data_IF_048392424223
#
_entry.id   IF_048392424223
#
_cell.length_a   1.000
_cell.length_b   1.000
_cell.length_c   1.000
_cell.angle_alpha   90.00
_cell.angle_beta   90.00
_cell.angle_gamma   90.00
#
_symmetry.space_group_name_H-M   'P 1'
#
loop_
_entity.id
_entity.type
_entity.pdbx_description
1 polymer ?
#
# COMPACT_ATOMS: atom_id res chain seq x y z
N UNK A 1 8.26 -19.16 -14.57
CA UNK A 1 7.88 -18.73 -16.04
C UNK A 1 8.19 -17.57 -16.39
N UNK A 2 7.84 -17.31 -17.67
CA UNK A 2 8.22 -16.19 -18.68
C UNK A 2 7.26 -15.57 -18.36
N UNK A 3 8.11 -14.47 -18.10
CA UNK A 3 6.92 -12.84 -17.98
C UNK A 3 6.01 -12.63 -18.64
N UNK A 4 4.87 -12.90 -18.97
CA UNK A 4 4.27 -12.38 -20.22
C UNK A 4 4.75 -11.12 -20.33
N UNK A 5 5.49 -10.73 -21.60
CA UNK A 5 5.47 -9.01 -22.19
C UNK A 5 4.26 -8.94 -23.14
N UNK A 6 2.95 -8.29 -22.44
CA UNK A 6 2.02 -8.08 -23.32
C UNK A 6 2.27 -7.12 -24.21
N UNK A 7 2.97 -7.94 -25.51
CA UNK A 7 3.59 -6.32 -26.69
C UNK A 7 1.88 -6.33 -27.45
N UNK A 8 2.12 -5.36 -28.01
CA UNK A 8 0.94 -4.68 -29.36
C UNK A 8 0.82 -5.80 -29.77
N UNK A 9 1.86 -6.68 -30.57
CA UNK A 9 1.84 -7.85 -31.26
C UNK A 9 0.14 -8.82 -30.86
N UNK A 10 0.93 -9.27 -29.55
CA UNK A 10 -0.50 -10.72 -28.95
C UNK A 10 -1.87 -9.96 -28.50
N UNK A 11 -1.58 -8.57 -28.31
CA UNK A 11 -2.90 -7.61 -27.84
C UNK A 11 -3.50 -7.63 -29.13
N UNK A 12 -2.81 -7.01 -30.09
CA UNK A 12 -3.63 -7.25 -31.49
C UNK A 12 -4.21 -8.52 -32.10
N UNK A 13 -3.58 -9.60 -31.44
CA UNK A 13 -3.66 -10.68 -31.95
C UNK A 13 -5.20 -11.35 -31.66
N UNK A 14 -5.51 -11.06 -30.02
CA UNK A 14 -5.84 -10.94 -29.37
C UNK A 14 -7.56 -10.08 -29.43
N UNK A 15 -7.67 -9.11 -30.07
CA UNK A 15 -8.41 -8.41 -30.04
C UNK A 15 -8.76 -8.66 -31.73
N UNK A 16 -8.13 -9.40 -32.62
CA UNK A 16 -8.76 -9.60 -33.84
C UNK A 16 -9.52 -11.47 -33.75
N UNK A 17 -8.98 -11.96 -32.63
CA UNK A 17 -9.86 -13.19 -32.42
C UNK A 17 -11.30 -12.55 -31.83
N UNK A 18 -11.19 -11.49 -31.00
CA UNK A 18 -12.62 -10.85 -30.43
C UNK A 18 -13.86 -10.91 -31.16
N UNK A 19 -13.07 -9.65 -32.42
CA UNK A 19 -14.22 -9.65 -33.60
C UNK A 19 -14.39 -10.37 -34.56
N UNK A 20 -13.08 -11.45 -34.52
CA UNK A 20 -13.81 -12.32 -35.34
C UNK A 20 -14.49 -13.39 -35.38
N UNK A 21 -15.51 -13.28 -33.38
CA UNK A 21 -15.83 -14.46 -32.73
C UNK A 21 -15.27 -15.66 -32.47
N UNK A 22 -13.62 -15.89 -32.65
CA UNK A 22 -13.21 -17.14 -32.83
C UNK A 22 -12.83 -17.33 -31.17
N UNK A 23 -14.00 -17.84 -30.63
CA UNK A 23 -14.29 -18.05 -29.11
C UNK A 23 -13.20 -19.20 -28.65
N UNK A 24 -13.37 -19.96 -29.76
CA UNK A 24 -12.54 -21.49 -29.14
C UNK A 24 -11.45 -21.48 -29.14
N UNK A 25 -10.67 -20.60 -30.42
CA UNK A 25 -9.32 -20.35 -30.33
C UNK A 25 -9.04 -19.27 -29.50
N UNK A 26 -9.62 -18.39 -28.57
CA UNK A 26 -9.40 -17.71 -27.79
C UNK A 26 -9.70 -17.78 -26.42
N UNK A 27 -11.00 -18.89 -26.68
CA UNK A 27 -10.44 -19.95 -24.86
C UNK A 27 -9.11 -20.73 -24.68
N UNK A 28 -9.21 -21.38 -25.77
CA UNK A 28 -7.92 -21.96 -25.95
C UNK A 28 -6.56 -21.43 -25.58
N UNK A 29 -6.44 -20.52 -26.43
CA UNK A 29 -4.96 -19.55 -25.79
C UNK A 29 -4.93 -19.06 -24.68
N UNK A 30 -6.19 -18.55 -24.24
CA UNK A 30 -6.20 -17.97 -22.58
C UNK A 30 -5.82 -18.56 -22.04
N UNK A 31 -6.84 -19.77 -22.15
CA UNK A 31 -7.04 -20.73 -20.49
C UNK A 31 -5.95 -21.27 -19.86
N UNK A 32 -4.82 -21.22 -20.67
CA UNK A 32 -3.30 -21.33 -20.53
C UNK A 32 -2.59 -20.42 -19.36
N UNK A 33 -3.30 -18.83 -19.31
CA UNK A 33 -2.30 -18.46 -18.83
C UNK A 33 -2.83 -17.88 -17.49
N UNK A 34 -1.93 -17.57 -16.59
CA UNK A 34 -1.81 -17.25 -15.05
C UNK A 34 -2.92 -15.71 -15.04
N UNK A 35 -4.14 -16.14 -14.35
CA UNK A 35 -4.90 -14.89 -14.23
C UNK A 35 -4.13 -13.85 -14.24
N UNK A 36 -3.12 -13.66 -12.98
CA UNK A 36 -2.56 -11.68 -13.30
C UNK A 36 -2.07 -11.48 -15.13
N UNK A 37 -1.67 -12.33 -15.66
CA UNK A 37 -1.58 -11.92 -16.94
C UNK A 37 -2.58 -11.76 -17.94
N UNK A 38 -3.90 -12.39 -17.39
CA UNK A 38 -5.31 -11.95 -18.10
C UNK A 38 -5.47 -10.67 -17.19
N UNK A 39 -5.53 -10.04 -16.45
CA UNK A 39 -5.77 -8.94 -15.93
C UNK A 39 -5.43 -7.66 -16.34
N UNK A 40 -3.56 -8.29 -17.05
CA UNK A 40 -3.33 -6.91 -17.01
C UNK A 40 -3.34 -6.86 -19.06
N UNK A 41 -3.98 -8.46 -19.21
CA UNK A 41 -4.64 -8.16 -20.52
C UNK A 41 -6.14 -7.11 -20.93
N UNK A 42 -6.92 -7.73 -19.64
CA UNK A 42 -8.45 -6.96 -19.46
C UNK A 42 -7.92 -5.25 -19.61
N UNK A 43 -6.92 -4.65 -18.55
CA UNK A 43 -6.57 -3.48 -18.45
C UNK A 43 -6.29 -2.76 -19.41
N UNK A 44 -5.60 -3.22 -21.00
CA UNK A 44 -4.85 -2.50 -22.25
C UNK A 44 -5.80 -2.88 -23.45
N UNK A 45 -6.99 -3.34 -23.09
CA UNK A 45 -8.13 -3.66 -24.08
C UNK A 45 -9.71 -2.65 -23.83
N UNK A 46 -10.27 -2.93 -24.69
CA UNK A 46 -11.42 -1.58 -24.42
C UNK A 46 -12.45 -2.33 -23.19
N UNK A 47 -13.21 -1.85 -23.00
CA UNK A 47 -14.42 -2.54 -21.91
C UNK A 47 -15.15 -3.43 -22.44
N UNK A 48 -15.82 -3.09 -23.68
CA UNK A 48 -16.83 -4.44 -24.42
C UNK A 48 -15.45 -5.82 -24.73
N UNK A 49 -14.55 -5.70 -25.10
CA UNK A 49 -13.33 -6.96 -25.03
C UNK A 49 -13.63 -7.60 -23.72
N UNK A 50 -13.19 -6.43 -22.39
CA UNK A 50 -12.60 -7.16 -21.44
C UNK A 50 -14.31 -8.35 -21.05
N UNK A 51 -15.18 -7.44 -21.43
CA UNK A 51 -16.66 -8.29 -20.96
C UNK A 51 -16.75 -8.84 -21.74
N UNK A 52 -16.02 -9.13 -22.74
CA UNK A 52 -16.37 -10.84 -23.82
C UNK A 52 -15.45 -11.44 -23.17
N UNK A 53 -14.01 -11.59 -23.01
CA UNK A 53 -13.17 -11.98 -21.93
C UNK A 53 -14.15 -12.93 -21.23
N UNK A 54 -14.01 -12.14 -19.66
CA UNK A 54 -14.38 -12.72 -18.28
C UNK A 54 -16.21 -13.15 -18.49
N UNK A 55 -17.01 -12.98 -19.94
CA UNK A 55 -18.15 -14.17 -20.42
C UNK A 55 -17.63 -14.89 -21.08
N UNK A 56 -16.70 -15.42 -21.62
CA UNK A 56 -16.17 -16.62 -22.39
C UNK A 56 -14.90 -18.03 -21.49
N UNK A 57 -14.44 -17.17 -20.58
CA UNK A 57 -13.48 -18.01 -19.75
C UNK A 57 -13.90 -18.49 -18.72
N UNK A 58 -13.49 -19.54 -17.79
CA UNK A 58 -14.34 -20.23 -16.90
C UNK A 58 -14.00 -19.28 -15.40
N UNK A 59 -14.69 -19.39 -14.32
CA UNK A 59 -15.47 -18.20 -13.75
C UNK A 59 -13.89 -18.36 -12.78
N UNK A 60 -13.20 -19.32 -12.52
CA UNK A 60 -12.28 -19.77 -11.75
C UNK A 60 -10.92 -18.87 -12.20
N UNK A 61 -10.44 -19.03 -13.28
CA UNK A 61 -9.74 -17.89 -13.85
C UNK A 61 -9.99 -16.38 -13.46
N UNK A 62 -11.30 -15.88 -14.38
CA UNK A 62 -11.62 -14.79 -14.60
C UNK A 62 -12.58 -13.91 -13.39
N UNK A 63 -12.72 -14.64 -12.23
CA UNK A 63 -12.66 -14.30 -10.61
C UNK A 63 -11.52 -13.63 -10.15
N UNK A 64 -10.39 -14.44 -10.22
CA UNK A 64 -8.93 -14.05 -9.61
C UNK A 64 -8.22 -12.87 -10.54
N UNK A 65 -8.63 -12.82 -12.24
CA UNK A 65 -8.14 -11.89 -12.47
C UNK A 65 -8.75 -10.95 -12.56
N UNK A 66 -10.59 -10.90 -12.13
CA UNK A 66 -11.17 -9.28 -11.40
C UNK A 66 -10.71 -9.01 -10.26
N UNK A 67 -9.76 -9.74 -9.29
CA UNK A 67 -9.37 -9.06 -8.09
C UNK A 67 -8.34 -8.42 -8.36
N UNK A 68 -7.43 -8.60 -9.49
CA UNK A 68 -6.28 -8.44 -9.61
C UNK A 68 -6.39 -6.82 -10.68
N UNK A 69 -7.50 -6.09 -10.86
CA UNK A 69 -7.97 -5.55 -11.75
C UNK A 69 -7.98 -4.08 -10.64
N UNK A 70 -7.80 -2.80 -11.68
CA UNK A 70 -8.19 -1.68 -10.64
C UNK A 70 -9.80 -1.59 -10.67
N UNK A 71 -9.79 -0.89 -9.36
CA UNK A 71 -11.18 -0.79 -8.88
C UNK A 71 -12.06 0.04 -9.98
N UNK A 72 -11.53 0.70 -10.57
CA UNK A 72 -12.92 1.78 -10.77
C UNK A 72 -13.00 0.97 -12.47
N UNK A 73 -11.78 0.38 -13.27
CA UNK A 73 -12.53 -0.85 -14.38
C UNK A 73 -12.94 -1.90 -14.03
N UNK A 74 -12.67 -2.63 -12.89
CA UNK A 74 -13.70 -3.55 -12.20
C UNK A 74 -15.03 -3.31 -12.33
N UNK A 75 -15.58 -1.74 -11.30
CA UNK A 75 -16.65 -1.55 -11.18
C UNK A 75 -17.67 -1.59 -12.69
N UNK A 76 -17.12 -0.73 -14.37
CA UNK A 76 -17.49 -0.74 -15.03
C UNK A 76 -17.93 -2.01 -15.67
N UNK A 77 -16.76 -3.26 -15.42
CA UNK A 77 -17.01 -4.42 -15.82
C UNK A 77 -18.29 -5.35 -15.54
N UNK A 78 -18.65 -5.47 -14.22
CA UNK A 78 -19.57 -5.96 -12.96
C UNK A 78 -20.63 -5.18 -13.30
N UNK A 79 -20.80 -4.06 -13.53
CA UNK A 79 -21.78 -2.71 -14.29
C UNK A 79 -22.72 -3.67 -15.23
N UNK A 80 -22.10 -4.36 -15.98
CA UNK A 80 -22.50 -4.92 -17.77
C UNK A 80 -22.69 -6.52 -17.15
N UNK A 81 -22.43 -7.03 -15.91
CA UNK A 81 -22.73 -8.56 -15.93
C UNK A 81 -24.35 -8.46 -15.46
N UNK A 82 -24.82 -9.30 -14.94
CA UNK A 82 -26.16 -9.64 -14.60
C UNK A 82 -25.77 -10.33 -12.71
N UNK A 83 -26.35 -10.11 -11.66
CA UNK A 83 -26.44 -10.65 -10.44
C UNK A 83 -25.85 -12.39 -10.26
N UNK A 84 -26.52 -13.37 -11.42
CA UNK A 84 -26.01 -14.27 -11.29
C UNK A 84 -24.50 -14.69 -11.79
N UNK A 85 -23.97 -13.77 -12.73
CA UNK A 85 -23.09 -13.90 -13.61
C UNK A 85 -21.47 -13.22 -12.31
N UNK A 86 -22.34 -12.22 -11.47
CA UNK A 86 -21.44 -12.17 -11.10
C UNK A 86 -20.83 -12.87 -9.27
N UNK A 87 -22.46 -13.47 -9.14
CA UNK A 87 -22.44 -15.03 -8.21
C UNK A 87 -21.46 -15.44 -8.66
N UNK A 88 -21.08 -16.10 -10.07
CA UNK A 88 -20.39 -17.16 -10.38
C UNK A 88 -19.30 -16.75 -10.43
N UNK A 89 -18.57 -15.40 -10.64
CA UNK A 89 -17.47 -15.35 -10.34
C UNK A 89 -17.14 -15.00 -9.06
N UNK A 90 -17.70 -14.38 -7.82
CA UNK A 90 -17.27 -14.31 -6.00
C UNK A 90 -17.21 -15.55 -5.60
N UNK A 91 -18.22 -16.72 -6.06
CA UNK A 91 -18.16 -17.83 -5.51
C UNK A 91 -17.00 -19.04 -5.96
N UNK A 92 -16.15 -18.35 -6.69
CA UNK A 92 -14.51 -18.74 -6.87
C UNK A 92 -13.40 -18.09 -6.21
N UNK A 93 -13.96 -16.97 -5.41
CA UNK A 93 -12.69 -16.29 -4.53
C UNK A 93 -12.53 -16.92 -3.11
N UNK A 94 -11.63 -16.42 -2.55
CA UNK A 94 -11.12 -16.79 -1.12
C UNK A 94 -12.29 -15.32 -0.47
N UNK A 95 -12.54 -15.43 0.73
CA UNK A 95 -13.65 -14.28 1.23
C UNK A 95 -13.24 -13.00 1.59
N UNK A 96 -11.89 -12.68 1.75
CA UNK A 96 -11.20 -11.21 1.75
C UNK A 96 -11.93 -10.62 0.26
N UNK A 97 -11.36 -10.94 -1.08
CA UNK A 97 -11.45 -10.57 -2.27
C UNK A 97 -13.27 -10.63 -2.51
N UNK A 98 -13.41 -11.93 -2.53
CA UNK A 98 -15.12 -11.43 -2.47
C UNK A 98 -16.18 -10.57 -1.45
N UNK A 99 -15.29 -10.28 -0.66
CA UNK A 99 -15.97 -9.37 0.01
C UNK A 99 -15.36 -7.55 -0.34
N UNK A 100 -14.58 -7.67 -0.86
CA UNK A 100 -13.62 -6.65 -1.39
C UNK A 100 -14.87 -5.89 -3.04
N UNK A 101 -14.44 -7.15 -3.50
CA UNK A 101 -15.84 -6.88 -4.63
C UNK A 101 -16.96 -6.68 -4.70
N UNK A 102 -17.44 -7.12 -3.40
CA UNK A 102 -18.96 -7.27 -3.30
C UNK A 102 -19.17 -5.80 -2.81
N UNK A 103 -18.38 -5.27 -1.69
CA UNK A 103 -18.20 -3.93 -1.17
C UNK A 103 -18.07 -2.74 -2.12
N UNK A 104 -17.75 -3.22 -3.34
CA UNK A 104 -17.54 -1.78 -4.61
C UNK A 104 -19.19 -1.75 -5.34
N UNK A 105 -19.94 -2.82 -5.18
CA UNK A 105 -21.37 -2.93 -5.34
C UNK A 105 -22.86 -2.20 -4.78
N UNK A 106 -23.03 -1.30 -5.75
CA UNK A 106 -24.38 -0.65 -5.13
C UNK A 106 -24.97 -1.63 -3.97
N UNK A 107 -25.78 -0.77 -2.96
CA UNK A 107 -26.55 -1.82 -1.61
C UNK A 107 -27.24 -2.52 -2.14
N UNK A 108 -28.08 -2.14 -3.23
CA UNK A 108 -29.21 -3.07 -3.64
C UNK A 108 -28.91 -4.01 -5.11
N UNK A 109 -27.83 -4.21 -5.02
CA UNK A 109 -26.85 -5.49 -5.88
C UNK A 109 -26.33 -6.48 -4.92
N UNK A 110 -25.51 -5.87 -3.89
CA UNK A 110 -25.00 -6.39 -2.96
C UNK A 110 -25.83 -7.72 -2.54
N UNK A 111 -26.68 -7.31 -2.17
CA UNK A 111 -28.34 -8.82 -1.49
C UNK A 111 -28.71 -9.33 -2.04
N UNK A 112 -28.80 -9.13 -3.83
CA UNK A 112 -28.79 -9.74 -5.35
C UNK A 112 -27.83 -11.12 -5.18
N UNK A 113 -26.72 -10.28 -5.24
CA UNK A 113 -25.30 -11.21 -5.71
C UNK A 113 -25.21 -12.29 -4.50
N UNK A 114 -25.43 -11.93 -3.41
CA UNK A 114 -25.25 -12.61 -2.67
C UNK A 114 -26.20 -13.90 -2.50
N UNK A 115 -27.08 -13.53 -2.48
CA UNK A 115 -28.58 -14.65 -2.37
C UNK A 115 -28.59 -15.49 -3.99
N UNK A 116 -27.19 -15.28 -4.78
CA UNK A 116 -27.53 -16.28 -5.78
C UNK A 116 -26.60 -17.38 -6.10
N UNK A 117 -25.37 -17.05 -4.85
CA UNK A 117 -24.04 -17.74 -4.15
C UNK A 117 -24.80 -19.35 -4.05
N UNK A 118 -24.44 -20.15 -4.08
CA UNK A 118 -24.83 -21.83 -4.12
C UNK A 118 -24.47 -22.37 -2.93
N UNK A 119 -23.08 -21.68 -1.92
CA UNK A 119 -22.69 -21.92 -1.17
C UNK A 119 -23.05 -20.72 -0.18
N UNK A 120 -23.66 -21.42 0.64
CA UNK A 120 -24.73 -20.79 1.65
C UNK A 120 -23.74 -20.46 3.32
N UNK A 121 -22.24 -20.96 3.24
CA UNK A 121 -21.26 -20.95 4.14
C UNK A 121 -20.74 -19.98 4.14
N UNK A 122 -20.23 -19.90 2.18
CA UNK A 122 -19.13 -18.78 1.94
C UNK A 122 -20.03 -17.09 2.07
N UNK A 123 -20.91 -17.42 1.51
CA UNK A 123 -22.24 -16.21 1.14
C UNK A 123 -22.38 -15.80 2.88
N UNK A 124 -22.58 -16.19 3.93
CA UNK A 124 -22.54 -16.05 5.07
C UNK A 124 -21.46 -14.88 5.59
N UNK A 125 -20.28 -15.66 5.23
CA UNK A 125 -18.74 -15.21 5.58
C UNK A 125 -18.47 -14.07 4.72
N UNK A 126 -18.74 -14.12 3.66
CA UNK A 126 -18.53 -12.22 3.23
C UNK A 126 -19.24 -11.49 3.79
N UNK A 127 -20.62 -11.78 4.08
CA UNK A 127 -21.77 -11.51 4.74
C UNK A 127 -20.95 -10.40 6.20
N UNK A 128 -20.44 -11.31 6.81
CA UNK A 128 -19.65 -11.32 8.17
C UNK A 128 -18.68 -10.12 7.94
N UNK A 129 -17.74 -10.36 7.10
CA UNK A 129 -16.18 -9.60 6.36
C UNK A 129 -17.25 -7.95 5.55
N UNK A 130 -17.99 -8.13 5.47
CA UNK A 130 -18.47 -6.73 4.90
C UNK A 130 -19.48 -5.86 5.94
N UNK A 131 -18.98 -6.34 7.01
CA UNK A 131 -19.41 -5.58 8.04
C UNK A 131 -18.46 -4.54 9.11
N UNK A 132 -16.93 -5.27 8.69
CA UNK A 132 -15.52 -4.68 9.63
C UNK A 132 -15.72 -3.32 8.39
N UNK A 133 -15.20 -1.95 9.26
CA UNK A 133 -14.42 -1.32 8.75
C UNK A 133 -13.37 -1.59 7.78
N UNK A 134 -13.82 -0.72 6.96
CA UNK A 134 -12.19 -0.70 5.56
C UNK A 134 -10.86 -0.01 6.29
N UNK A 135 -9.92 -0.64 6.27
CA UNK A 135 -8.88 -0.32 6.95
C UNK A 135 -8.44 -1.01 8.35
N UNK A 136 -9.38 -2.06 8.47
CA UNK A 136 -8.85 -2.55 9.89
C UNK A 136 -8.74 -4.12 9.19
N UNK A 137 -8.14 -4.93 9.94
CA UNK A 137 -7.40 -6.38 10.28
C UNK A 137 -8.87 -7.57 9.58
N UNK A 138 -10.18 -6.74 10.18
CA UNK A 138 -11.30 -7.88 9.96
C UNK A 138 -11.77 -7.30 8.70
N UNK A 139 -11.61 -6.18 8.16
CA UNK A 139 -11.79 -6.23 6.28
C UNK A 139 -11.00 -6.36 5.81
N UNK A 140 -9.45 -7.03 6.24
CA UNK A 140 -8.50 -7.72 5.48
C UNK A 140 -8.89 -9.47 5.26
N UNK A 141 -9.33 -9.86 6.34
CA UNK A 141 -9.01 -10.98 6.65
C UNK A 141 -9.85 -12.25 5.72
N UNK A 142 -9.35 -13.10 5.26
CA UNK A 142 -9.97 -14.35 4.94
C UNK A 142 -10.51 -15.37 6.04
N UNK A 143 -11.82 -15.83 5.97
CA UNK A 143 -12.26 -17.00 6.58
C UNK A 143 -11.47 -18.46 6.14
N UNK A 144 -11.16 -18.49 5.06
CA UNK A 144 -10.11 -19.86 4.48
C UNK A 144 -9.34 -20.09 5.30
N UNK A 145 -8.83 -21.00 6.61
CA UNK A 145 -8.07 -21.17 6.89
C UNK A 145 -8.60 -22.82 7.93
N UNK A 146 -6.88 -23.66 7.85
CA UNK A 146 -6.83 -24.42 8.64
C UNK A 146 -6.69 -24.63 10.02
N UNK A 147 -7.89 -24.78 10.95
CA UNK A 147 -7.37 -25.02 12.32
C UNK A 147 -7.72 -26.25 12.96
N UNK A 148 -7.18 -26.83 14.11
CA UNK A 148 -7.46 -28.18 15.05
C UNK A 148 -7.57 -27.81 16.17
N UNK A 149 -8.13 -28.93 16.89
CA UNK A 149 -8.44 -28.46 18.46
C UNK A 149 -7.06 -29.38 19.20
N UNK A 150 -6.91 -28.71 20.40
CA UNK A 150 -5.63 -29.41 20.83
C UNK A 150 -5.74 -30.79 21.40
N UNK A 151 -6.90 -31.47 21.80
CA UNK A 151 -6.98 -32.72 22.44
C UNK A 151 -7.18 -33.15 21.07
N UNK A 152 -6.47 -33.42 20.09
CA UNK A 152 -6.95 -34.21 18.49
C UNK A 152 -5.65 -35.35 18.99
N UNK A 153 -5.44 -36.44 18.62
CA UNK A 153 -4.04 -37.00 17.78
C UNK A 153 -3.40 -36.67 17.31
N UNK A 154 -2.04 -36.78 16.85
CA UNK A 154 -1.57 -36.28 15.63
C UNK A 154 -1.98 -37.29 14.05
N UNK A 155 -2.58 -38.34 14.35
CA UNK A 155 -2.82 -39.46 12.95
C UNK A 155 -4.42 -38.49 12.78
N UNK A 156 -5.54 -37.81 14.07
CA UNK A 156 -6.65 -37.41 14.02
C UNK A 156 -6.16 -35.87 13.64
N UNK A 157 -5.70 -34.88 13.74
CA UNK A 157 -4.96 -33.81 13.13
C UNK A 157 -4.64 -33.55 12.01
N UNK A 158 -4.02 -34.90 11.70
CA UNK A 158 -3.70 -35.04 10.14
C UNK A 158 -4.99 -35.35 9.22
N UNK A 159 -5.78 -35.99 9.96
CA UNK A 159 -6.69 -36.27 8.84
C UNK A 159 -7.62 -35.07 9.07
N UNK A 160 -8.25 -34.50 9.97
CA UNK A 160 -8.59 -33.26 9.73
C UNK A 160 -8.41 -32.28 9.27
N UNK A 161 -7.06 -31.93 9.26
CA UNK A 161 -6.43 -31.31 8.05
C UNK A 161 -6.83 -31.54 6.62
N UNK A 162 -6.60 -32.37 6.35
CA UNK A 162 -6.88 -33.31 5.20
C UNK A 162 -7.89 -33.21 4.59
N UNK A 163 -9.23 -32.94 5.23
CA UNK A 163 -10.51 -32.15 5.37
C UNK A 163 -10.35 -31.28 4.89
N UNK A 164 -10.18 -30.15 5.50
CA UNK A 164 -9.91 -28.71 5.48
C UNK A 164 -9.28 -27.87 4.02
N UNK A 165 -8.13 -28.89 4.41
CA UNK A 165 -7.35 -28.62 2.85
C UNK A 165 -7.79 -28.63 1.78
N UNK A 166 -8.79 -29.58 1.16
CA UNK A 166 -9.42 -29.39 0.21
C UNK A 166 -10.47 -28.01 0.04
N UNK A 167 -11.29 -27.09 0.50
CA UNK A 167 -11.61 -25.99 0.62
C UNK A 167 -10.23 -24.85 0.67
N UNK A 168 -9.43 -24.70 0.64
CA UNK A 168 -8.07 -23.59 0.77
C UNK A 168 -7.57 -23.78 0.00
N UNK A 169 -7.11 -22.72 -1.02
CA UNK A 169 -6.21 -22.96 -2.01
C UNK A 169 -4.94 -22.73 -1.52
N UNK A 170 -4.45 -22.32 -0.40
CA UNK A 170 -2.80 -22.71 0.06
C UNK A 170 -3.39 -22.47 2.10
N UNK A 171 -2.55 -23.70 2.13
CA UNK A 171 -2.22 -23.66 3.59
C UNK A 171 -0.94 -22.72 3.97
N UNK A 172 -1.32 -21.76 4.64
CA UNK A 172 -0.04 -20.91 4.88
C UNK A 172 -0.09 -21.51 5.91
N UNK A 173 -0.94 -21.62 7.17
CA UNK A 173 -0.41 -22.12 8.64
C UNK A 173 -1.33 -22.40 9.16
N UNK A 174 -1.42 -23.68 10.44
CA UNK A 174 -2.41 -24.37 10.89
C UNK A 174 -2.43 -24.12 12.38
N UNK A 175 -3.47 -23.40 12.80
CA UNK A 175 -3.74 -23.45 14.08
C UNK A 175 -4.34 -23.83 14.94
N UNK A 176 -4.07 -23.97 16.24
CA UNK A 176 -4.45 -24.75 17.42
C UNK A 176 -5.57 -23.69 18.11
N UNK A 177 -6.33 -24.87 18.11
CA UNK A 177 -7.55 -24.40 19.11
C UNK A 177 -7.84 -24.79 20.35
N UNK A 178 -8.74 -24.27 21.16
CA UNK A 178 -9.31 -25.10 22.05
C UNK A 178 -10.81 -25.32 21.95
N UNK A 179 -11.82 -26.01 23.11
CA UNK A 179 -13.15 -26.50 22.02
C UNK A 179 -13.96 -24.98 22.52
N UNK A 180 -13.43 -23.76 22.97
CA UNK A 180 -14.31 -22.55 22.57
C UNK A 180 -13.94 -21.63 21.26
N UNK A 181 -12.94 -22.48 20.46
CA UNK A 181 -12.72 -21.90 19.39
C UNK A 181 -11.61 -20.56 19.91
N UNK A 182 -10.81 -20.74 20.90
CA UNK A 182 -9.69 -20.17 21.64
C UNK A 182 -8.43 -20.24 20.74
N UNK A 183 -7.74 -19.26 20.09
CA UNK A 183 -6.61 -19.29 19.48
C UNK A 183 -5.68 -19.88 20.80
N UNK A 184 -4.80 -20.90 20.48
CA UNK A 184 -4.02 -21.03 21.69
C UNK A 184 -1.88 -21.51 20.77
N UNK A 185 -2.56 -21.26 19.94
CA UNK A 185 -0.49 -21.71 18.82
C UNK A 185 -1.06 -21.98 18.18
N UNK A 186 0.03 -22.36 17.41
CA UNK A 186 0.20 -23.06 16.11
C UNK A 186 1.21 -24.35 15.84
N UNK A 187 0.84 -25.03 14.57
CA UNK A 187 1.52 -26.48 14.60
C UNK A 187 2.46 -26.02 13.52
N UNK A 188 3.91 -26.51 13.66
CA UNK A 188 4.84 -26.87 12.28
C UNK A 188 4.74 -28.15 11.65
N UNK A 189 4.74 -28.38 10.34
CA UNK A 189 4.68 -29.04 9.55
C UNK A 189 5.58 -30.45 10.20
N UNK A 190 6.97 -29.52 10.30
CA UNK A 190 8.43 -30.15 10.86
C UNK A 190 7.74 -31.19 11.86
N UNK A 191 6.81 -30.60 12.82
CA UNK A 191 7.15 -31.07 14.17
C UNK A 191 6.07 -32.14 14.50
N UNK A 192 4.90 -31.66 12.95
CA UNK A 192 3.93 -32.71 12.80
C UNK A 192 4.58 -33.92 12.38
N UNK A 193 5.32 -34.12 11.17
CA UNK A 193 6.11 -35.03 10.49
C UNK A 193 6.86 -35.70 11.31
N UNK A 194 7.63 -35.65 12.37
CA UNK A 194 8.40 -36.46 13.36
C UNK A 194 7.60 -36.79 14.87
N UNK A 195 6.68 -36.03 15.17
CA UNK A 195 5.78 -36.65 16.01
C UNK A 195 5.15 -38.32 16.33
N UNK A 196 5.14 -38.58 17.53
CA UNK A 196 4.78 -39.78 16.61
C UNK A 196 3.05 -39.82 16.91
N UNK A 197 2.29 -40.75 15.91
CA UNK A 197 0.82 -40.35 15.45
C UNK A 197 0.33 -40.71 16.88
N UNK A 198 0.54 -41.31 18.10
CA UNK A 198 -0.38 -41.32 19.46
C UNK A 198 -0.41 -40.07 20.28
N UNK A 199 0.81 -39.22 20.11
CA UNK A 199 0.89 -37.74 20.71
C UNK A 199 -0.45 -36.85 20.13
N UNK A 200 -0.42 -36.10 21.33
CA UNK A 200 -1.69 -34.93 21.15
C UNK A 200 -0.77 -33.96 20.73
N UNK A 201 -1.80 -33.46 19.91
CA UNK A 201 -1.32 -31.80 19.57
C UNK A 201 -1.05 -30.95 20.37
N UNK A 202 -1.72 -30.91 21.77
CA UNK A 202 -1.34 -30.12 22.86
C UNK A 202 -0.19 -30.22 23.15
N UNK A 203 0.76 -31.38 22.88
CA UNK A 203 2.23 -31.64 23.51
C UNK A 203 3.02 -31.43 22.38
N UNK A 204 2.84 -31.12 21.26
CA UNK A 204 3.96 -30.80 20.14
C UNK A 204 3.38 -29.20 18.98
N UNK A 205 2.29 -28.92 19.65
CA UNK A 205 1.80 -27.52 19.13
C UNK A 205 3.30 -26.13 20.05
N UNK A 206 3.07 -25.18 18.86
CA UNK A 206 4.17 -23.83 19.26
C UNK A 206 3.18 -22.92 20.33
N UNK A 207 3.38 -22.60 21.35
CA UNK A 207 2.20 -21.66 22.07
C UNK A 207 2.54 -20.08 21.79
N UNK A 208 1.87 -19.61 22.01
CA UNK A 208 2.12 -17.92 21.86
C UNK A 208 2.74 -17.57 20.60
N UNK A 209 1.49 -17.44 20.10
CA UNK A 209 1.55 -17.40 18.03
C UNK A 209 1.16 -15.39 18.51
N UNK A 210 1.86 -15.04 17.82
CA UNK A 210 1.26 -13.44 17.27
C UNK A 210 0.33 -14.03 16.60
N UNK A 211 -0.57 -12.58 16.91
CA UNK A 211 -1.81 -12.28 16.45
C UNK A 211 -2.61 -11.20 16.50
N UNK A 212 -3.84 -11.19 15.75
CA UNK A 212 -4.14 -9.12 15.75
C UNK A 212 -5.90 -9.70 16.36
N UNK A 213 -6.35 -8.31 16.96
CA UNK A 213 -7.69 -8.00 16.78
C UNK A 213 -8.35 -7.53 15.67
N UNK A 214 -9.38 -8.03 15.13
CA UNK A 214 -10.29 -7.98 14.60
C UNK A 214 -10.16 -6.17 14.21
N UNK A 215 -10.03 -5.45 14.89
CA UNK A 215 -9.97 -3.93 14.65
C UNK A 215 -8.82 -3.43 14.87
N UNK A 216 -7.82 -4.30 14.79
CA UNK A 216 -6.62 -3.68 14.82
C UNK A 216 -6.30 -2.61 13.20
N UNK A 217 -5.60 -1.39 13.10
CA UNK A 217 -5.31 -1.03 11.34
C UNK A 217 -4.33 -1.91 11.10
N UNK A 218 -4.77 -1.75 9.54
CA UNK A 218 -4.14 -2.58 8.88
C UNK A 218 -2.12 -2.04 8.49
N UNK A 219 -2.30 -1.17 9.35
CA UNK A 219 -0.69 -0.44 8.94
C UNK A 219 0.06 -1.33 10.33
N UNK A 220 -0.71 -1.56 11.14
CA UNK A 220 0.21 -2.09 12.57
C UNK A 220 0.06 -3.81 12.08
N UNK A 221 -0.96 -4.32 11.09
CA UNK A 221 -0.91 -5.61 10.96
C UNK A 221 0.34 -5.62 10.25
N UNK A 222 0.39 -4.72 8.80
CA UNK A 222 1.69 -4.77 8.53
C UNK A 222 3.09 -4.77 9.00
N UNK A 223 2.66 -3.87 9.85
CA UNK A 223 4.26 -3.40 11.07
C UNK A 223 4.62 -5.28 11.38
N UNK A 224 3.42 -5.37 12.43
CA UNK A 224 4.06 -6.83 12.74
C UNK A 224 4.23 -7.96 12.09
N UNK A 225 3.43 -8.13 10.33
CA UNK A 225 3.91 -9.11 9.73
C UNK A 225 5.36 -8.87 9.17
N UNK A 226 5.76 -7.27 9.00
CA UNK A 226 6.86 -7.58 8.45
C UNK A 226 7.63 -7.31 9.13
N UNK A 227 7.50 -7.39 10.64
CA UNK A 227 8.93 -7.19 11.81
C UNK A 227 9.19 -8.81 12.20
N UNK A 228 8.31 -9.73 12.37
CA UNK A 228 8.18 -10.88 12.35
C UNK A 228 8.51 -12.15 11.33
N UNK A 229 8.81 -11.40 9.64
CA UNK A 229 8.96 -12.42 8.60
C UNK A 229 7.67 -13.59 8.60
N UNK A 230 6.48 -12.81 9.10
CA UNK A 230 5.28 -13.53 8.96
C UNK A 230 4.63 -13.96 7.53
N UNK A 231 4.35 -15.27 7.05
CA UNK A 231 3.75 -15.53 6.06
C UNK A 231 2.03 -15.26 5.94
N UNK A 232 1.53 -15.35 7.45
CA UNK A 232 0.14 -15.18 7.98
C UNK A 232 0.41 -14.48 9.34
N UNK A 233 -0.75 -14.17 9.85
CA UNK A 233 -1.23 -13.92 10.75
C UNK A 233 -2.59 -14.30 11.39
N UNK A 234 -2.86 -14.92 12.61
CA UNK A 234 -4.29 -15.17 13.00
C UNK A 234 -5.04 -13.67 13.57
N UNK A 235 -6.94 -13.55 12.82
CA UNK A 235 -6.69 -12.53 13.37
C UNK A 235 -8.08 -12.70 14.64
N UNK A 236 -8.20 -12.19 15.78
CA UNK A 236 -9.67 -13.18 16.83
C UNK A 236 -9.84 -12.12 17.27
N UNK A 237 -10.89 -11.92 17.92
CA UNK A 237 -11.64 -10.81 18.51
C UNK A 237 -11.30 -10.85 19.83
N UNK A 238 -12.32 -10.11 21.03
CA UNK A 238 -11.28 -9.49 22.27
C UNK A 238 -11.92 -10.46 23.20
N UNK A 239 -12.71 -11.82 22.72
CA UNK A 239 -12.78 -13.42 24.00
C UNK A 239 -11.54 -14.18 23.37
N UNK A 240 -10.23 -13.94 22.65
CA UNK A 240 -8.96 -14.74 21.83
C UNK A 240 -10.16 -15.78 21.13
N UNK A 241 -11.20 -15.54 20.24
CA UNK A 241 -11.54 -16.61 19.55
C UNK A 241 -11.00 -16.10 18.00
N UNK A 242 -10.23 -17.11 16.92
CA UNK A 242 -10.10 -16.89 16.12
C UNK A 242 -11.38 -17.03 15.16
N UNK A 243 -11.14 -15.51 14.05
CA UNK A 243 -12.42 -15.30 13.13
C UNK A 243 -11.95 -15.89 11.89
N UNK A 244 -10.38 -15.26 11.95
CA UNK A 244 -9.79 -15.64 10.34
C UNK A 244 -7.94 -15.82 9.89
N UNK A 245 -7.55 -15.38 9.07
CA UNK A 245 -6.62 -15.17 8.86
C UNK A 245 -5.97 -14.13 8.03
N UNK A 246 -4.87 -13.45 8.18
CA UNK A 246 -4.45 -12.52 6.92
C UNK A 246 -3.19 -12.59 6.35
N UNK A 247 -3.05 -12.45 5.38
CA UNK A 247 -1.86 -13.67 4.30
C UNK A 247 -0.99 -12.27 3.94
N UNK A 248 0.18 -12.52 3.36
CA UNK A 248 1.57 -11.60 3.08
C UNK A 248 1.47 -10.61 1.54
N UNK A 249 0.40 -11.87 0.83
CA UNK A 249 -0.13 -10.84 -0.55
C UNK A 249 -0.68 -9.80 -0.24
N UNK A 250 -2.00 -9.81 0.49
CA UNK A 250 -2.51 -8.54 0.99
C UNK A 250 -2.02 -7.84 1.53
N UNK A 251 -1.26 -8.26 2.63
CA UNK A 251 -0.28 -7.29 3.06
C UNK A 251 0.85 -6.24 2.41
N UNK A 252 1.14 -7.03 1.43
CA UNK A 252 2.30 -6.13 0.13
C UNK A 252 1.62 -5.57 -0.43
N UNK A 253 0.56 -5.43 -0.95
CA UNK A 253 -0.20 -3.73 -1.52
C UNK A 253 -0.14 -3.01 -0.21
N UNK A 254 -0.96 -3.04 0.42
CA UNK A 254 -0.99 -1.92 1.63
C UNK A 254 0.30 -2.04 2.27
N UNK A 255 1.53 -2.22 2.27
CA UNK A 255 3.03 -1.69 1.86
C UNK A 255 3.24 -0.65 0.89
N UNK A 256 3.13 -1.21 -0.45
CA UNK A 256 3.29 -0.50 -1.50
C UNK A 256 2.29 0.94 -1.43
N UNK A 257 1.14 0.73 -0.94
CA UNK A 257 -0.26 1.78 -1.00
C UNK A 257 0.70 3.04 0.03
N UNK A 258 1.24 2.47 1.27
CA UNK A 258 1.60 3.57 2.51
C UNK A 258 2.66 4.36 2.36
N UNK A 259 3.52 3.41 1.06
CA UNK A 259 4.77 3.64 0.84
C UNK A 259 4.62 4.91 -0.59
N UNK A 260 3.91 4.67 -0.90
CA UNK A 260 3.69 5.54 -2.49
C UNK A 260 2.47 6.70 -1.56
N UNK A 261 1.59 6.85 -0.75
CA UNK A 261 1.38 7.92 -0.08
C UNK A 261 2.02 8.89 1.04
N UNK A 262 3.21 8.31 1.52
CA UNK A 262 4.14 8.85 1.90
C UNK A 262 5.20 9.89 0.65
N UNK A 263 5.60 9.43 0.22
CA UNK A 263 6.08 9.70 -1.33
C UNK A 263 5.09 10.80 -1.73
N UNK A 264 3.81 10.87 -2.05
CA UNK A 264 3.38 11.98 -2.62
C UNK A 264 2.67 12.96 -1.48
N UNK A 265 2.76 12.30 0.03
CA UNK A 265 2.88 13.73 1.12
C UNK A 265 3.83 14.12 1.09
N UNK A 266 5.33 13.57 0.53
CA UNK A 266 6.16 14.71 0.48
C UNK A 266 6.67 15.48 -0.50
N UNK A 267 5.83 14.93 -1.60
CA UNK A 267 5.44 16.14 -2.83
C UNK A 267 4.87 16.37 -2.79
N UNK A 268 3.91 17.13 -1.90
CA UNK A 268 2.98 18.28 -1.30
C UNK A 268 2.13 17.88 -2.43
N UNK A 269 1.40 16.94 -2.55
CA UNK A 269 0.13 15.91 -2.97
C UNK A 269 -0.67 15.53 -2.01
N UNK A 270 -1.83 15.98 -1.50
CA UNK A 270 -2.48 16.00 -0.64
C UNK A 270 -3.64 14.47 -0.65
N UNK A 271 -3.95 14.36 -2.05
CA UNK A 271 -4.63 13.11 -2.15
C UNK A 271 -3.95 12.07 -3.14
N UNK A 272 -4.00 10.66 -2.71
CA UNK A 272 -3.93 9.95 -3.99
C UNK A 272 -4.55 10.02 -4.78
N UNK A 273 -3.37 9.99 -6.03
CA UNK A 273 -4.03 10.51 -7.62
C UNK A 273 -2.61 9.64 -8.59
N UNK A 274 -3.34 9.20 -9.34
CA UNK A 274 -2.44 8.58 -10.47
C UNK A 274 -1.98 9.67 -11.76
N UNK A 275 -0.67 9.00 -12.24
CA UNK A 275 -0.57 9.80 -13.39
C UNK A 275 -1.72 9.76 -14.54
N UNK A 276 -2.22 8.85 -14.64
CA UNK A 276 -3.48 9.26 -16.02
C UNK A 276 -4.97 9.94 -15.26
N UNK A 277 -4.85 10.19 -14.30
CA UNK A 277 -6.15 10.97 -13.66
C UNK A 277 -6.89 12.01 -14.54
N UNK A 278 -7.77 12.48 -14.48
CA UNK A 278 -8.12 13.93 -15.36
C UNK A 278 -7.35 14.91 -14.56
N UNK A 279 -7.34 16.47 -15.41
CA UNK A 279 -6.45 17.18 -15.08
C UNK A 279 -7.46 17.89 -13.75
N UNK A 280 -8.64 18.00 -13.52
CA UNK A 280 -9.24 18.51 -12.71
C UNK A 280 -8.98 17.49 -11.19
N UNK A 281 -8.69 16.14 -11.36
CA UNK A 281 -8.53 15.47 -9.76
C UNK A 281 -6.75 16.14 -9.56
N UNK A 282 -6.30 15.58 -10.67
CA UNK A 282 -4.61 16.32 -10.32
C UNK A 282 -4.45 17.58 -10.53
N UNK A 283 -5.27 18.65 -10.39
CA UNK A 283 -5.35 20.10 -10.09
C UNK A 283 -6.05 20.19 -8.38
N UNK A 284 -7.22 19.51 -8.31
CA UNK A 284 -7.58 19.82 -7.28
C UNK A 284 -6.89 19.07 -5.98
N UNK A 285 -5.89 17.75 -6.11
CA UNK A 285 -5.00 17.14 -4.96
C UNK A 285 -3.58 18.02 -4.82
N UNK A 286 -3.19 18.92 -5.88
CA UNK A 286 -1.83 19.56 -5.04
C UNK A 286 -2.32 21.25 -5.18
N UNK A 287 -3.67 21.29 -5.92
CA UNK A 287 -3.97 23.21 -5.52
C UNK A 287 -3.61 23.64 -3.57
N UNK A 288 -4.63 22.38 -3.10
CA UNK A 288 -4.49 23.24 -2.04
C UNK A 288 -3.06 23.65 -0.93
N UNK A 289 -1.98 22.66 -1.64
CA UNK A 289 -0.48 22.92 -0.90
C UNK A 289 0.59 23.79 -1.67
N UNK A 290 -0.24 23.93 -3.45
CA UNK A 290 0.41 25.07 -3.67
C UNK A 290 0.12 26.44 -3.66
N UNK A 291 -1.39 26.50 -2.71
CA UNK A 291 -1.88 27.51 -2.21
C UNK A 291 -1.24 28.16 -1.14
N UNK A 292 -0.87 27.33 -0.10
CA UNK A 292 -0.12 27.32 1.11
C UNK A 292 1.33 27.76 0.75
N UNK A 293 1.56 27.46 -0.21
CA UNK A 293 3.08 28.12 -0.86
C UNK A 293 2.81 29.30 -1.35
N UNK A 294 1.61 29.83 -1.94
CA UNK A 294 1.86 31.00 -2.69
C UNK A 294 1.98 32.06 -1.22
N UNK A 295 0.56 31.69 -0.05
CA UNK A 295 0.06 32.95 1.16
C UNK A 295 1.82 32.58 1.33
N UNK A 296 3.04 31.37 2.09
CA UNK A 296 3.97 31.66 2.55
C UNK A 296 4.77 33.13 1.35
N UNK A 297 4.64 32.57 -0.27
CA UNK A 297 5.55 33.37 -0.40
C UNK A 297 5.10 35.13 -0.33
N UNK A 298 3.87 35.15 -0.70
CA UNK A 298 3.05 36.45 -0.48
C UNK A 298 3.77 37.44 0.96
N UNK A 299 3.79 36.09 1.99
CA UNK A 299 4.32 36.80 3.40
C UNK A 299 6.00 37.81 2.97
N UNK A 300 6.71 36.74 2.20
CA UNK A 300 8.06 37.29 2.00
C UNK A 300 8.07 38.59 1.04
N UNK A 301 6.88 38.98 0.25
CA UNK A 301 7.26 40.45 -0.11
C UNK A 301 6.94 40.94 0.73
N UNK A 302 5.97 40.88 1.59
CA UNK A 302 5.81 42.20 2.52
C UNK A 302 7.40 42.55 3.34
N UNK A 303 7.26 41.28 3.59
CA UNK A 303 8.91 41.33 4.46
C UNK A 303 10.35 42.12 3.65
N UNK A 304 10.08 41.80 2.19
CA UNK A 304 11.33 42.57 1.48
C UNK A 304 10.86 43.68 1.08
N UNK A 305 9.34 44.29 0.96
CA UNK A 305 9.04 45.65 0.91
C UNK A 305 9.95 46.54 2.14
N UNK A 306 10.07 46.27 3.31
CA UNK A 306 10.62 46.80 4.57
C UNK A 306 11.96 47.04 4.31
N UNK A 307 12.28 46.17 3.43
CA UNK A 307 13.80 46.42 3.07
C UNK A 307 14.15 47.71 2.16
N UNK A 308 13.37 47.97 1.38
CA UNK A 308 13.41 48.91 0.34
C UNK A 308 14.35 50.35 0.45
N UNK A 309 14.72 50.94 1.49
CA UNK A 309 15.31 51.87 2.23
C UNK A 309 17.04 51.74 1.90
N UNK A 310 17.30 49.92 2.02
CA UNK A 310 18.70 49.52 1.53
C UNK A 310 18.40 48.96 0.37
N UNK A 311 17.47 48.39 -0.64
CA UNK A 311 17.77 48.23 -1.59
C UNK A 311 18.11 49.89 -2.80
N UNK A 312 18.01 51.04 -2.04
CA UNK A 312 17.73 51.93 -2.79
C UNK A 312 19.57 52.30 -2.75
N UNK A 313 19.97 52.10 -1.92
CA UNK A 313 22.10 52.30 -1.50
C UNK A 313 22.71 51.66 -2.48
N UNK A 314 23.46 52.36 -3.49
CA UNK A 314 23.71 51.46 -4.56
C UNK A 314 25.28 50.29 -4.17
N UNK A 315 25.46 50.73 -2.70
CA UNK A 315 26.50 49.24 -2.10
C UNK A 315 25.95 48.45 -2.02
N UNK A 316 24.72 48.11 -1.32
CA UNK A 316 24.22 46.90 -0.71
C UNK A 316 22.82 45.94 -1.50
N UNK A 317 22.73 46.75 -2.65
CA UNK A 317 21.64 46.78 -4.06
C UNK A 317 21.59 45.18 -4.58
N UNK A 318 23.51 44.85 -4.86
CA UNK A 318 23.50 43.54 -4.88
C UNK A 318 23.02 42.41 -4.03
N UNK A 319 23.55 42.36 -2.50
CA UNK A 319 22.70 41.57 -1.91
C UNK A 319 21.09 41.05 -1.84
N UNK A 320 20.27 41.45 -3.40
CA UNK A 320 19.16 41.30 -3.50
C UNK A 320 18.99 40.06 -4.48
N UNK A 321 20.35 40.13 -5.19
CA UNK A 321 20.32 39.52 -6.45
C UNK A 321 20.70 37.40 -5.98
N UNK A 322 20.80 37.84 -4.42
CA UNK A 322 21.64 36.82 -4.04
C UNK A 322 20.03 36.01 -3.11
N UNK A 323 19.03 36.59 -3.06
CA UNK A 323 18.14 36.65 -1.99
C UNK A 323 17.17 35.18 -2.94
N UNK A 324 17.33 34.91 -4.20
CA UNK A 324 16.40 33.81 -4.40
C UNK A 324 17.55 32.11 -4.19
N UNK A 325 18.74 32.74 -4.19
CA UNK A 325 19.67 31.46 -4.02
C UNK A 325 19.60 31.00 -2.43
N UNK A 326 19.53 32.30 -1.94
CA UNK A 326 19.17 31.92 -0.35
C UNK A 326 18.53 30.93 -0.01
N UNK A 327 16.74 31.44 -0.63
CA UNK A 327 15.87 31.14 -0.49
C UNK A 327 15.36 30.04 -0.89
N UNK A 328 15.86 29.43 -2.35
CA UNK A 328 15.96 28.01 -2.82
C UNK A 328 17.02 27.29 -1.99
N UNK A 329 17.91 27.52 -1.60
CA UNK A 329 18.90 26.52 -0.32
C UNK A 329 18.30 26.26 0.76
N UNK A 330 17.25 27.20 1.27
CA UNK A 330 16.88 27.08 2.64
C UNK A 330 15.57 26.23 2.58
N UNK A 331 14.88 26.19 1.27
CA UNK A 331 14.21 24.95 0.88
C UNK A 331 14.25 24.05 1.01
N UNK A 332 15.32 23.79 0.05
CA UNK A 332 15.95 22.39 -0.09
C UNK A 332 16.69 21.75 0.73
N UNK A 333 16.95 22.62 2.31
CA UNK A 333 17.34 22.02 3.29
C UNK A 333 16.17 21.74 4.07
N UNK A 334 15.36 22.25 4.07
CA UNK A 334 14.15 22.27 4.86
C UNK A 334 13.42 20.80 4.16
N UNK A 335 13.42 20.73 3.22
CA UNK A 335 12.88 19.14 2.57
C UNK A 335 13.79 17.94 2.75
N UNK A 336 14.84 18.77 2.36
CA UNK A 336 15.72 16.89 3.10
C UNK A 336 15.87 16.54 4.83
N UNK A 337 15.89 17.73 5.46
CA UNK A 337 16.22 17.62 6.99
C UNK A 337 14.55 16.80 6.92
N UNK A 338 13.50 17.74 6.82
CA UNK A 338 12.03 16.86 7.10
C UNK A 338 12.00 15.73 6.26
N UNK A 339 12.27 14.95 5.49
CA UNK A 339 12.12 13.86 4.90
C UNK A 339 13.20 12.87 5.73
N UNK A 340 14.37 13.41 6.11
CA UNK A 340 14.89 12.27 7.32
C UNK A 340 14.02 12.25 8.54
N UNK A 341 13.77 13.00 8.80
CA UNK A 341 12.56 12.90 9.59
C UNK A 341 11.52 12.38 9.97
N UNK A 342 10.90 12.67 8.94
CA UNK A 342 9.59 12.08 8.57
C UNK A 342 9.51 10.55 8.50
N UNK A 343 10.87 9.71 7.63
CA UNK A 343 10.76 8.39 7.09
C UNK A 343 11.61 8.20 8.87
N UNK A 344 12.20 8.67 9.38
CA UNK A 344 13.14 7.97 10.75
C UNK A 344 11.50 7.61 11.47
N UNK A 345 10.72 8.54 11.34
CA UNK A 345 9.51 8.40 12.24
C UNK A 345 8.83 7.12 11.99
N UNK A 346 8.53 7.38 10.81
CA UNK A 346 8.07 5.81 9.86
C UNK A 346 8.25 4.43 10.03
N UNK A 347 9.34 4.38 10.28
CA UNK A 347 10.50 3.14 10.32
C UNK A 347 10.91 3.34 11.56
N UNK A 348 10.39 3.68 12.59
CA UNK A 348 10.52 3.32 14.20
C UNK A 348 12.01 3.72 14.69
N UNK A 349 13.05 3.96 14.21
CA UNK A 349 14.20 4.25 13.76
C UNK A 349 14.95 5.13 14.68
N UNK A 350 14.22 6.17 14.68
CA UNK A 350 14.19 7.47 16.06
C UNK A 350 13.55 6.84 17.52
N UNK A 351 14.15 6.33 18.32
CA UNK A 351 14.05 6.07 19.16
C UNK A 351 15.14 6.77 20.07
N UNK A 352 14.69 7.95 20.65
CA UNK A 352 15.87 8.64 21.77
C UNK A 352 15.26 10.11 21.99
N UNK A 353 15.78 11.18 22.79
CA UNK A 353 15.68 12.26 23.00
C UNK A 353 15.45 13.11 21.74
N UNK A 354 14.48 14.24 21.55
CA UNK A 354 14.12 14.98 20.94
C UNK A 354 15.45 15.64 20.55
N UNK A 355 16.16 16.41 22.26
CA UNK A 355 16.49 17.59 22.47
C UNK A 355 18.14 16.84 21.63
N UNK A 356 18.41 15.72 21.63
CA UNK A 356 20.16 15.16 21.18
C UNK A 356 19.93 14.85 19.63
N UNK A 357 19.08 15.11 18.84
CA UNK A 357 18.39 14.99 17.40
C UNK A 357 18.60 16.37 17.16
N UNK A 358 18.06 18.02 17.96
CA UNK A 358 18.25 19.15 17.44
C UNK A 358 19.67 19.14 17.64
N UNK A 359 20.59 18.83 18.78
CA UNK A 359 21.84 19.01 18.74
C UNK A 359 22.30 18.63 17.37
N UNK A 360 22.25 17.65 16.73
CA UNK A 360 22.94 16.63 15.47
C UNK A 360 22.38 17.11 14.27
N UNK A 361 21.51 17.78 13.96
CA UNK A 361 20.63 18.81 12.87
C UNK A 361 21.56 19.71 13.26
N UNK A 362 21.74 20.35 14.32
CA UNK A 362 22.68 22.02 14.17
C UNK A 362 23.84 21.93 13.71
N UNK A 363 24.36 20.40 14.33
CA UNK A 363 25.76 20.16 13.72
C UNK A 363 26.23 19.84 12.07
N UNK A 364 25.31 19.22 11.96
CA UNK A 364 25.20 18.89 10.31
C UNK A 364 25.05 20.28 9.81
N UNK A 365 23.85 21.23 10.00
CA UNK A 365 23.79 22.18 9.58
C UNK A 365 24.80 23.21 9.67
N UNK A 366 25.66 23.14 10.23
CA UNK A 366 26.97 24.01 10.80
C UNK A 366 27.85 23.40 10.01
N UNK A 367 27.99 22.08 9.49
CA UNK A 367 28.53 21.41 8.53
C UNK A 367 28.47 22.08 7.12
N UNK A 368 27.03 21.58 6.86
CA UNK A 368 26.54 21.71 4.93
C UNK A 368 26.54 23.08 4.44
N UNK A 369 26.37 24.24 5.90
CA UNK A 369 26.36 25.55 6.20
C UNK A 369 27.82 26.24 6.00
N UNK A 370 29.26 25.60 6.29
CA UNK A 370 29.97 26.06 6.44
C UNK A 370 30.88 25.67 4.96
N UNK A 371 30.97 24.26 4.41
CA UNK A 371 31.23 24.07 3.00
C UNK A 371 29.95 25.25 1.98
N UNK A 372 29.33 25.05 2.04
CA UNK A 372 28.55 25.80 0.92
C UNK A 372 29.31 27.58 1.00
N UNK A 373 28.97 28.18 2.37
CA UNK A 373 29.83 29.13 2.57
C UNK A 373 31.24 29.25 1.54
N UNK A 374 31.92 28.76 1.78
CA UNK A 374 33.35 28.33 1.13
C UNK A 374 33.24 28.34 -0.40
N UNK A 375 32.03 27.51 -0.73
CA UNK A 375 31.59 27.75 -1.88
C UNK A 375 31.54 28.74 -2.94
N UNK A 376 30.49 29.79 -1.80
CA UNK A 376 30.12 31.18 -2.56
C UNK A 376 31.26 31.96 -2.07
N UNK A 377 32.29 32.00 -1.32
CA UNK A 377 33.43 32.76 -1.33
C UNK A 377 34.32 32.71 -2.58
N UNK A 378 34.45 31.71 -2.95
CA UNK A 378 35.48 30.84 -3.62
C UNK A 378 34.73 31.32 -5.04
N UNK A 379 32.97 31.21 -4.82
CA UNK A 379 32.59 31.72 -6.47
C UNK A 379 32.65 33.24 -6.59
N UNK A 380 32.42 33.97 -5.73
CA UNK A 380 32.72 35.70 -5.46
C UNK A 380 34.04 36.17 -6.43
N UNK A 381 34.94 35.14 -5.47
CA UNK A 381 36.77 35.42 -6.40
C UNK A 381 36.40 35.34 -7.89
N UNK A 382 36.31 33.96 -8.17
CA UNK A 382 36.16 34.10 -9.71
C UNK A 382 35.37 35.62 -10.43
N UNK A 383 34.24 35.99 -9.75
CA UNK A 383 33.36 36.67 -10.38
C UNK A 383 34.18 37.96 -9.72
N UNK A 384 35.26 38.59 -9.53
CA UNK A 384 35.78 39.54 -8.48
C UNK A 384 34.94 40.32 -7.95
N UNK A 385 33.99 39.65 -7.15
CA UNK A 385 32.89 40.18 -6.29
C UNK A 385 34.04 40.43 -5.15
N UNK A 386 33.36 41.65 -4.55
CA UNK A 386 34.14 42.50 -3.20
C UNK A 386 34.14 41.41 -2.33
N UNK A 387 34.92 41.67 -1.62
CA UNK A 387 35.20 40.11 -0.50
C UNK A 387 34.10 40.23 0.71
N UNK A 388 33.40 41.30 1.16
CA UNK A 388 32.87 41.77 2.10
C UNK A 388 31.50 41.36 1.80
N UNK A 389 31.10 41.16 0.47
CA UNK A 389 29.76 41.17 -0.11
C UNK A 389 29.75 39.38 0.22
N UNK A 390 30.77 39.03 0.07
CA UNK A 390 30.77 37.32 -0.49
C UNK A 390 30.42 36.89 1.28
N UNK A 391 31.46 37.76 2.08
CA UNK A 391 31.23 37.22 3.13
C UNK A 391 29.63 37.20 3.92
N UNK A 392 29.26 38.70 3.74
CA UNK A 392 27.94 38.71 4.25
C UNK A 392 27.15 37.95 3.83
N UNK A 393 26.98 37.48 2.16
CA UNK A 393 26.30 36.51 1.63
C UNK A 393 26.37 34.64 2.52
N UNK A 394 27.67 34.74 2.40
CA UNK A 394 27.66 32.97 2.86
C UNK A 394 27.31 33.24 4.73
N UNK A 395 27.58 34.19 5.10
CA UNK A 395 27.31 33.88 6.89
C UNK A 395 25.82 34.70 6.58
N UNK A 396 25.27 34.58 5.98
CA UNK A 396 23.56 34.76 5.42
C UNK A 396 23.43 33.32 5.10
N UNK A 397 23.96 32.81 4.32
CA UNK A 397 23.10 31.19 3.86
C UNK A 397 23.44 30.06 4.88
N UNK A 398 24.67 30.38 6.06
CA UNK A 398 24.97 29.58 7.17
C UNK A 398 23.86 29.50 7.83
N UNK A 399 23.30 30.82 8.49
CA UNK A 399 22.65 31.20 9.24
C UNK A 399 20.82 31.13 8.72
N UNK A 400 20.98 30.77 7.76
CA UNK A 400 19.77 30.28 6.93
C UNK A 400 19.39 28.92 7.00
N UNK A 401 20.85 28.42 6.47
CA UNK A 401 20.67 26.36 6.48
C UNK A 401 20.37 26.16 7.95
N UNK A 402 21.05 26.81 8.94
CA UNK A 402 20.59 26.40 10.34
C UNK A 402 19.34 26.43 10.81
N UNK A 403 18.49 27.57 10.27
CA UNK A 403 16.98 27.75 10.90
C UNK A 403 16.36 26.51 10.33
N UNK A 404 16.44 26.57 8.82
CA UNK A 404 15.85 25.65 8.04
C UNK A 404 16.13 24.08 8.19
N UNK A 405 17.13 24.20 9.23
CA UNK A 405 17.00 22.32 9.17
C UNK A 405 16.78 22.15 10.62
N UNK A 406 15.95 23.02 11.41
CA UNK A 406 15.04 22.80 12.83
C UNK A 406 13.88 23.10 12.47
N UNK A 407 13.50 23.48 11.25
CA UNK A 407 12.27 23.39 11.14
C UNK A 407 11.64 22.23 10.40
#
# INVERSE_FOLDING_TARGET
MEKLHVNDIFLNRIKSLIYENKNEVLKKELSNFHYADIAEIIKQISLEEAIHIVKLLESDITAEALAEVDESFREKILSKLSAKEIAEEIEELDTDDAADIVGELPENLQEKVLSKIEDAEHSQDIRELLNYNEGTAGALMAKELVSVNESLSVINCVREMRKQAKEVTRVHSIYVTNSKNKLLGRLSLKDLLTANTKAKVKDIYIPNVDFVNVNEDVNEVANIMSKYDLEAIPVVNDKKQLLGRITIDDVLDIIKEEAEKDYQLAAGISKEVEANDNIFQLTRARLPWLFLGLIGGLGSVFILKDFEEIMIRSELRSLFFYTPLIAAMAGNVGVQSSAIIVQGIANQVIKGSLINRLFKEIGLGLINGLILSIVLIIFGEIINQEMLLSLTVAGSMMSVIIISALV
#
